data_IF_781112316162
#
_entry.id   IF_781112316162
#
_cell.length_a   1.000
_cell.length_b   1.000
_cell.length_c   1.000
_cell.angle_alpha   90.00
_cell.angle_beta   90.00
_cell.angle_gamma   90.00
#
_symmetry.space_group_name_H-M   'P 1'
#
loop_
_entity.id
_entity.type
_entity.pdbx_description
1 polymer ?
#
# COMPACT_ATOMS: atom_id res chain seq x y z
N UNK A 1 12.00 -5.01 -12.19
CA UNK A 1 12.23 -5.22 -10.67
C UNK A 1 10.85 -4.67 -10.18
N UNK A 2 10.41 -5.58 -9.50
CA UNK A 2 8.88 -5.56 -9.08
C UNK A 2 8.35 -4.80 -7.87
N UNK A 3 7.37 -4.29 -7.86
CA UNK A 3 6.30 -3.84 -7.32
C UNK A 3 5.25 -4.19 -7.04
N UNK A 4 4.92 -4.14 -5.90
CA UNK A 4 3.97 -4.36 -5.07
C UNK A 4 3.14 -3.02 -5.02
N UNK A 5 1.85 -3.24 -4.48
CA UNK A 5 0.62 -2.01 -3.87
C UNK A 5 0.24 -2.36 -3.24
N UNK A 6 0.04 -1.70 -2.04
CA UNK A 6 -0.44 -2.12 -0.93
C UNK A 6 -2.15 -1.41 -0.63
N UNK A 7 -2.98 -1.72 -1.24
CA UNK A 7 -4.31 -1.16 -0.81
C UNK A 7 -4.75 -1.30 0.36
N UNK A 8 -5.08 0.01 0.43
CA UNK A 8 -5.39 0.35 2.39
C UNK A 8 -6.91 1.04 2.66
N UNK A 9 -7.41 1.22 1.30
CA UNK A 9 -8.98 1.79 1.34
C UNK A 9 -9.11 3.02 0.70
N UNK A 10 -9.15 3.20 2.07
CA UNK A 10 -9.32 4.84 2.06
C UNK A 10 -8.15 6.20 1.67
N UNK A 11 -8.39 7.00 1.50
CA UNK A 11 -7.37 7.93 1.32
C UNK A 11 -6.79 8.47 2.62
N UNK A 12 -7.19 8.47 3.45
CA UNK A 12 -6.59 8.82 4.65
C UNK A 12 -6.03 7.98 5.10
N UNK A 13 -6.50 6.64 5.46
CA UNK A 13 -5.40 5.28 5.45
C UNK A 13 -4.28 5.29 4.30
N UNK A 14 -4.51 5.76 3.47
CA UNK A 14 -3.11 5.52 2.09
C UNK A 14 -2.04 6.61 2.60
N UNK A 15 -2.89 7.76 2.95
CA UNK A 15 -1.55 8.68 3.46
C UNK A 15 -0.90 8.44 4.49
N UNK A 16 -1.67 7.90 5.53
CA UNK A 16 -0.95 7.39 6.84
C UNK A 16 0.03 6.18 6.47
N UNK A 17 -0.09 5.36 6.14
CA UNK A 17 0.88 4.25 5.20
C UNK A 17 1.31 5.07 4.93
N UNK A 18 1.73 5.80 3.66
CA UNK A 18 2.90 6.53 2.94
C UNK A 18 3.56 7.55 3.99
N UNK A 19 2.98 7.93 5.19
CA UNK A 19 4.15 8.79 5.73
C UNK A 19 4.69 7.60 6.97
N UNK A 20 3.97 7.18 7.53
CA UNK A 20 4.91 5.69 8.06
C UNK A 20 6.29 5.14 7.77
N UNK A 21 5.90 4.28 6.37
CA UNK A 21 6.90 4.16 5.42
C UNK A 21 7.74 4.95 5.17
N UNK A 22 7.29 5.77 4.89
CA UNK A 22 8.31 7.12 4.28
C UNK A 22 9.16 7.36 5.95
N UNK A 23 8.90 7.21 6.89
CA UNK A 23 9.21 7.11 8.26
C UNK A 23 10.65 6.78 8.56
N UNK A 24 10.37 5.24 7.91
CA UNK A 24 10.91 3.76 8.12
C UNK A 24 12.38 3.87 6.71
N UNK A 25 12.16 5.11 5.72
CA UNK A 25 13.30 5.18 4.97
C UNK A 25 12.96 4.04 3.77
N UNK A 26 11.10 3.65 3.65
CA UNK A 26 10.47 3.29 2.60
C UNK A 26 10.39 4.18 1.86
N UNK A 27 10.58 3.99 0.20
CA UNK A 27 9.79 4.91 -0.39
C UNK A 27 8.51 4.19 -1.08
N UNK A 28 7.76 5.10 -0.61
CA UNK A 28 6.04 4.79 -0.96
C UNK A 28 5.13 5.80 -1.94
N UNK A 29 4.55 5.56 -2.57
CA UNK A 29 3.81 6.51 -3.79
C UNK A 29 2.56 6.10 -3.18
N UNK A 30 1.61 7.20 -3.19
CA UNK A 30 0.22 7.08 -2.92
C UNK A 30 -0.25 6.39 -4.84
N UNK A 31 -0.97 5.43 -4.42
CA UNK A 31 -1.79 5.30 -6.06
C UNK A 31 -3.25 4.92 -5.63
N UNK A 32 -3.72 4.95 -6.50
CA UNK A 32 -5.29 4.95 -6.78
C UNK A 32 -5.77 3.91 -7.50
N UNK A 33 -5.97 3.22 -7.10
CA UNK A 33 -6.64 1.71 -8.11
C UNK A 33 -8.03 1.88 -7.92
N UNK A 34 -8.67 1.01 -8.71
CA UNK A 34 -9.98 0.17 -8.89
C UNK A 34 -10.04 -1.09 -8.50
N UNK A 35 -10.76 -1.69 -8.07
CA UNK A 35 -10.78 -3.06 -7.35
C UNK A 35 -11.19 -3.90 -8.46
N UNK A 36 -11.16 -4.66 -9.34
CA UNK A 36 -12.03 -5.25 -9.72
C UNK A 36 -12.97 -6.33 -8.78
N UNK A 37 -13.81 -6.03 -9.85
CA UNK A 37 -15.49 -6.59 -9.37
C UNK A 37 -16.18 -5.59 -8.19
N UNK A 38 -15.42 -4.97 -8.02
CA UNK A 38 -15.29 -4.11 -6.93
C UNK A 38 -16.74 -3.75 -6.37
N UNK A 39 -17.40 -3.15 -5.68
CA UNK A 39 -18.84 -2.16 -5.43
C UNK A 39 -18.48 -0.98 -5.61
N UNK A 40 -17.80 -0.52 -6.77
CA UNK A 40 -17.94 0.55 -7.03
C UNK A 40 -17.04 1.48 -6.11
N UNK A 41 -16.24 1.47 -6.05
CA UNK A 41 -15.12 2.13 -5.16
C UNK A 41 -13.74 2.11 -5.34
N UNK A 42 -13.24 3.62 -5.21
CA UNK A 42 -12.23 3.84 -5.65
C UNK A 42 -11.34 3.18 -4.35
N UNK A 43 -10.34 2.66 -4.50
CA UNK A 43 -9.06 2.48 -3.22
C UNK A 43 -8.03 2.83 -3.71
N UNK A 44 -7.74 3.51 -2.43
CA UNK A 44 -6.48 3.83 -2.52
C UNK A 44 -5.13 3.13 -1.68
N UNK A 45 -4.10 3.01 -2.23
CA UNK A 45 -3.14 2.52 -1.45
C UNK A 45 -1.34 2.66 -1.90
N UNK A 46 -0.52 2.24 -1.49
CA UNK A 46 0.79 2.93 -1.91
C UNK A 46 1.43 1.53 -2.61
N UNK A 47 2.30 2.05 -3.24
CA UNK A 47 3.24 1.43 -4.12
C UNK A 47 4.53 1.40 -3.64
N UNK A 48 5.24 0.38 -3.56
CA UNK A 48 6.23 0.01 -2.79
C UNK A 48 7.17 -1.17 -3.91
N UNK A 49 8.36 -0.82 -3.25
CA UNK A 49 9.47 -1.72 -4.39
C UNK A 49 8.80 -3.59 -3.35
N UNK A 50 9.15 -4.49 -4.42
CA UNK A 50 9.15 -5.74 -3.80
C UNK A 50 10.01 -6.28 -2.55
N UNK A 51 11.05 -5.31 -2.49
CA UNK A 51 11.97 -5.54 -1.63
C UNK A 51 11.21 -5.53 -0.32
N UNK A 52 10.69 -4.39 -0.32
CA UNK A 52 10.36 -3.67 1.08
C UNK A 52 9.01 -4.29 1.99
N UNK A 53 8.18 -5.29 0.81
CA UNK A 53 7.14 -5.83 0.95
C UNK A 53 6.90 -6.39 2.64
N UNK A 54 7.71 -6.86 3.10
CA UNK A 54 8.11 -7.47 4.47
C UNK A 54 8.11 -6.39 5.61
N UNK A 55 8.75 -5.21 5.18
CA UNK A 55 9.03 -4.30 6.06
C UNK A 55 7.58 -3.61 6.38
N UNK A 56 7.06 -3.39 5.38
CA UNK A 56 5.91 -2.75 4.82
C UNK A 56 4.68 -3.25 5.43
N UNK A 57 4.35 -4.18 5.41
CA UNK A 57 2.92 -5.03 5.62
C UNK A 57 3.58 -5.22 7.37
N UNK A 58 4.94 -5.11 8.15
CA UNK A 58 4.58 -5.46 9.37
C UNK A 58 4.71 -3.89 10.14
N UNK A 59 4.96 -2.92 9.01
CA UNK A 59 4.57 -1.41 9.58
C UNK A 59 3.22 -1.33 9.75
N UNK A 60 2.58 -1.58 8.66
CA UNK A 60 1.07 -1.50 8.94
C UNK A 60 0.10 -2.18 9.73
N UNK A 61 0.84 -3.19 9.85
CA UNK A 61 0.07 -4.45 10.94
C UNK A 61 0.35 -3.68 12.26
N UNK A 62 1.35 -3.14 12.62
CA UNK A 62 1.81 -2.25 14.29
C UNK A 62 1.02 -1.75 14.04
N UNK A 63 0.70 -0.55 13.19
CA UNK A 63 -0.20 0.55 12.98
C UNK A 63 -1.77 0.31 13.08
N UNK A 64 -1.98 -0.78 12.99
CA UNK A 64 -3.60 -1.03 13.02
C UNK A 64 -4.22 -0.28 11.32
N UNK A 65 -3.11 -0.90 10.71
CA UNK A 65 -3.91 -0.35 9.48
C UNK A 65 -4.05 -1.76 8.24
N UNK A 66 -5.44 -2.04 7.95
CA UNK A 66 -5.65 -3.23 7.25
C UNK A 66 -5.54 -3.13 5.68
N UNK A 67 -4.84 -3.84 5.05
CA UNK A 67 -4.58 -3.92 3.82
C UNK A 67 -4.76 -5.11 3.23
N UNK A 68 -4.19 -4.90 1.68
CA UNK A 68 -4.18 -6.04 0.82
C UNK A 68 -2.87 -5.67 0.18
N UNK A 69 -2.61 -7.11 -0.54
CA UNK A 69 -1.33 -6.48 -1.59
C UNK A 69 -1.39 -7.61 -2.64
N UNK A 70 -0.73 -6.88 -3.70
CA UNK A 70 -0.14 -7.61 -5.25
C UNK A 70 0.64 -6.96 -5.28
N UNK A 71 1.24 -7.65 -6.21
CA UNK A 71 2.52 -7.42 -6.50
C UNK A 71 2.57 -7.31 -8.37
N UNK A 72 2.92 -6.43 -8.99
CA UNK A 72 2.99 -6.52 -10.40
C UNK A 72 4.14 -7.15 -11.23
N UNK A 73 3.68 -8.01 -11.81
CA UNK A 73 5.20 -8.98 -12.01
C UNK A 73 5.20 -9.03 -13.73
N UNK A 74 6.13 -8.49 -14.39
CA UNK A 74 6.16 -8.98 -15.72
C UNK A 74 7.15 -8.75 -16.26
#
# INVERSE_FOLDING_TARGET
>A
MEQCILTVGTVTYAIRARKLLSSLGIRARLVKGTREGGMGGCAYGVEIMSADLNTSTKALTQAGISYEWSCDRK
#
